data_IF_379504701266
#
_entry.id   IF_379504701266
#
_cell.length_a   1.000
_cell.length_b   1.000
_cell.length_c   1.000
_cell.angle_alpha   90.00
_cell.angle_beta   90.00
_cell.angle_gamma   90.00
#
_symmetry.space_group_name_H-M   'P 1'
#
loop_
_entity.id
_entity.type
_entity.pdbx_description
1 polymer ?
#
# COMPACT_ATOMS: atom_id res chain seq x y z
N UNK A 1 32.35 19.79 51.24
CA UNK A 1 31.53 18.79 50.28
C UNK A 1 30.25 20.19 50.26
N UNK A 2 30.24 21.61 49.81
CA UNK A 2 29.09 22.36 50.01
C UNK A 2 29.18 22.64 48.34
N UNK A 3 29.92 22.74 47.47
CA UNK A 3 29.47 23.33 46.44
C UNK A 3 28.57 22.30 45.38
N UNK A 4 28.95 20.74 45.49
CA UNK A 4 27.83 19.60 45.24
C UNK A 4 26.47 19.98 45.33
N UNK A 5 26.54 20.70 46.48
CA UNK A 5 24.65 21.29 47.06
C UNK A 5 23.73 22.20 45.78
N UNK A 6 24.95 23.03 45.49
CA UNK A 6 24.63 24.46 44.58
C UNK A 6 24.31 23.95 42.98
N UNK A 7 25.32 23.25 42.75
CA UNK A 7 24.59 22.51 40.90
C UNK A 7 23.43 21.62 40.82
N UNK A 8 22.99 21.07 42.08
CA UNK A 8 21.66 20.36 41.93
C UNK A 8 20.66 21.12 41.51
N UNK A 9 20.22 22.11 42.13
CA UNK A 9 19.13 23.05 41.59
C UNK A 9 19.54 23.29 39.91
N UNK A 10 20.31 23.73 39.44
CA UNK A 10 20.78 24.36 38.06
C UNK A 10 20.74 22.99 37.27
N UNK A 11 21.17 21.37 37.63
CA UNK A 11 21.06 20.27 37.26
C UNK A 11 19.65 19.58 37.11
N UNK A 12 18.58 19.94 38.25
CA UNK A 12 17.01 19.71 38.12
C UNK A 12 16.61 20.35 37.22
N UNK A 13 16.66 22.43 36.97
CA UNK A 13 16.47 23.19 35.82
C UNK A 13 17.22 22.98 34.67
N UNK A 14 17.96 22.44 34.23
CA UNK A 14 18.09 21.99 32.67
C UNK A 14 17.11 20.71 33.05
N UNK A 15 17.17 19.85 33.27
CA UNK A 15 16.32 18.20 33.18
C UNK A 15 15.10 18.65 32.98
N UNK A 16 14.54 20.02 34.01
CA UNK A 16 13.19 20.28 33.54
C UNK A 16 12.91 20.84 32.62
N UNK A 17 13.81 22.05 31.69
CA UNK A 17 13.38 22.51 30.42
C UNK A 17 14.14 21.23 29.47
N UNK A 18 14.19 20.62 29.49
CA UNK A 18 14.47 19.63 28.51
C UNK A 18 13.81 18.13 28.68
N UNK A 19 12.94 17.85 29.60
CA UNK A 19 11.62 17.28 29.85
C UNK A 19 10.77 17.98 29.54
N UNK A 20 10.11 19.29 29.37
CA UNK A 20 9.11 20.59 29.06
C UNK A 20 9.50 19.76 27.85
N UNK A 21 10.68 20.52 26.96
CA UNK A 21 10.58 20.72 25.59
C UNK A 21 10.32 19.30 24.99
N UNK A 22 10.71 17.74 25.29
CA UNK A 22 10.38 16.44 24.97
C UNK A 22 9.13 16.56 25.23
N UNK A 23 8.33 17.10 25.79
CA UNK A 23 6.73 16.23 26.28
C UNK A 23 5.86 17.59 25.47
N UNK A 24 6.53 18.67 25.12
CA UNK A 24 5.90 19.53 24.07
C UNK A 24 5.63 19.13 22.69
N UNK A 25 7.02 18.38 22.12
CA UNK A 25 7.00 17.70 21.03
C UNK A 25 6.33 16.68 21.21
N UNK A 26 6.10 15.62 22.12
CA UNK A 26 5.17 14.48 22.07
C UNK A 26 3.96 15.09 21.94
N UNK A 27 3.63 16.10 22.43
CA UNK A 27 1.80 16.29 22.71
C UNK A 27 1.86 17.12 21.51
N UNK A 28 2.58 17.74 20.44
CA UNK A 28 2.41 18.19 19.00
C UNK A 28 2.18 17.01 18.29
N UNK A 29 3.01 16.33 18.32
CA UNK A 29 2.96 14.46 17.79
C UNK A 29 1.62 13.80 18.08
N UNK A 30 1.26 13.92 19.57
CA UNK A 30 -0.24 13.15 19.40
C UNK A 30 -1.65 13.66 18.96
N UNK A 31 -1.46 15.25 19.06
CA UNK A 31 -2.19 16.37 18.66
C UNK A 31 -2.20 15.93 17.20
N UNK A 32 -1.08 15.92 16.41
CA UNK A 32 -0.79 15.88 14.76
C UNK A 32 -1.48 14.59 14.36
N UNK A 33 -1.07 13.02 15.02
CA UNK A 33 -1.50 11.82 14.53
C UNK A 33 -2.34 11.57 15.86
N UNK A 34 -3.56 11.97 15.71
CA UNK A 34 -4.49 11.17 16.37
C UNK A 34 -4.80 10.14 15.12
N UNK A 35 -4.36 8.84 15.38
CA UNK A 35 -4.76 7.97 14.34
C UNK A 35 -6.80 7.49 14.71
N UNK A 36 -7.10 7.52 13.57
CA UNK A 36 -8.67 7.41 13.76
C UNK A 36 -8.27 5.95 13.31
N UNK A 37 -8.09 5.11 14.12
CA UNK A 37 -8.72 4.08 14.08
C UNK A 37 -10.53 3.53 14.04
N UNK A 38 -10.65 3.33 12.61
CA UNK A 38 -12.19 2.81 12.18
C UNK A 38 -12.50 1.94 13.47
N UNK A 39 -13.28 2.62 14.32
CA UNK A 39 -14.33 1.91 15.40
C UNK A 39 -15.52 1.54 14.54
N UNK A 40 -15.76 -0.14 14.35
CA UNK A 40 -16.37 -0.67 13.74
C UNK A 40 -17.89 -0.74 14.56
N UNK A 41 -18.26 -0.06 14.50
CA UNK A 41 -19.89 0.22 15.04
C UNK A 41 -20.47 -0.75 14.55
N UNK A 42 -21.02 -2.39 14.61
CA UNK A 42 -21.88 -2.60 13.79
C UNK A 42 -23.07 -1.89 13.75
N UNK A 43 -23.31 -1.34 13.04
CA UNK A 43 -24.85 -1.08 12.68
C UNK A 43 -25.08 -2.20 11.54
N UNK A 44 -26.63 -2.34 11.91
CA UNK A 44 -27.39 -3.42 11.03
C UNK A 44 -27.32 -3.71 9.70
N UNK A 45 -27.60 -4.52 9.45
CA UNK A 45 -27.02 -4.82 8.05
C UNK A 45 -28.61 -4.97 7.11
N UNK A 46 -28.67 -2.81 6.68
CA UNK A 46 -29.80 -2.37 5.61
C UNK A 46 -28.54 -2.52 4.68
N UNK A 47 -29.45 -4.02 3.72
CA UNK A 47 -28.69 -4.28 2.18
C UNK A 47 -29.12 -2.93 1.35
N UNK A 48 -28.05 -2.23 1.07
CA UNK A 48 -27.74 -1.25 0.33
C UNK A 48 -27.55 -2.15 -0.76
N UNK A 49 -28.41 -2.01 -1.75
CA UNK A 49 -28.27 -2.73 -3.13
C UNK A 49 -27.59 -1.18 -4.09
N UNK A 50 -26.32 -0.74 -3.46
CA UNK A 50 -25.67 0.08 -4.04
C UNK A 50 -25.44 -0.65 -5.47
N UNK A 51 -26.07 0.23 -6.20
CA UNK A 51 -25.29 -0.32 -7.65
C UNK A 51 -23.93 -0.08 -7.72
N UNK A 52 -23.01 -1.50 -7.89
CA UNK A 52 -22.21 -1.30 -8.11
C UNK A 52 -21.66 -0.56 -9.78
N UNK A 53 -20.94 0.68 -9.54
CA UNK A 53 -20.29 0.78 -10.46
C UNK A 53 -19.82 -0.49 -11.66
N UNK A 54 -20.90 -1.04 -12.26
CA UNK A 54 -20.44 -2.34 -12.96
C UNK A 54 -19.69 -2.40 -13.61
N UNK A 55 -18.18 -2.40 -13.24
CA UNK A 55 -17.22 -2.34 -14.21
C UNK A 55 -17.49 -3.27 -15.66
N UNK A 56 -16.78 -2.65 -16.92
CA UNK A 56 -17.42 -3.36 -17.46
C UNK A 56 -17.23 -4.69 -18.06
N UNK A 57 -18.08 -5.59 -18.66
CA UNK A 57 -17.61 -7.13 -19.23
C UNK A 57 -16.55 -7.21 -18.85
N UNK A 58 -16.19 -8.52 -17.93
CA UNK A 58 -14.55 -9.50 -18.21
C UNK A 58 -13.83 -9.29 -19.11
N UNK A 59 -14.92 -9.20 -20.32
CA UNK A 59 -14.22 -9.29 -22.00
C UNK A 59 -13.65 -8.28 -22.42
N UNK A 60 -14.16 -6.97 -21.85
CA UNK A 60 -13.36 -5.76 -21.63
C UNK A 60 -11.86 -5.53 -21.04
N UNK A 61 -10.81 -5.15 -22.17
CA UNK A 61 -9.21 -4.84 -21.11
C UNK A 61 -9.49 -3.30 -20.51
N UNK A 62 -9.71 -3.95 -19.57
CA UNK A 62 -9.74 -2.04 -18.46
C UNK A 62 -8.30 -1.51 -17.92
N UNK A 63 -7.87 -3.14 -18.32
CA UNK A 63 -6.13 -3.20 -17.79
C UNK A 63 -5.32 -4.12 -18.11
N UNK A 64 -3.97 -3.49 -18.72
CA UNK A 64 -3.57 -4.82 -19.54
C UNK A 64 -2.41 -4.69 -18.38
N UNK A 65 -1.19 -6.41 -18.25
CA UNK A 65 -0.20 -6.26 -17.79
C UNK A 65 0.73 -6.27 -18.94
N UNK A 66 1.27 -5.17 -19.12
CA UNK A 66 2.30 -4.76 -20.34
C UNK A 66 3.97 -5.88 -20.68
N UNK A 67 4.88 -5.96 -19.19
CA UNK A 67 5.67 -6.89 -18.71
C UNK A 67 5.86 -7.28 -17.36
N UNK A 68 6.59 -7.47 -17.77
CA UNK A 68 7.74 -7.99 -16.19
C UNK A 68 8.67 -7.86 -16.40
N UNK A 69 9.24 -6.76 -15.66
CA UNK A 69 10.91 -6.70 -15.66
C UNK A 69 11.58 -7.50 -14.81
N UNK A 70 12.96 -7.55 -14.51
CA UNK A 70 13.43 -8.55 -13.55
C UNK A 70 13.12 -9.84 -12.93
N UNK A 71 12.66 -10.62 -13.46
CA UNK A 71 12.27 -11.57 -13.52
C UNK A 71 12.99 -12.58 -12.70
N UNK A 72 13.03 -13.03 -11.00
CA UNK A 72 13.81 -13.89 -10.87
C UNK A 72 14.73 -13.16 -10.22
N UNK A 73 14.47 -11.77 -9.76
CA UNK A 73 15.50 -11.49 -9.04
C UNK A 73 14.86 -9.81 -8.05
N UNK A 74 14.67 -9.86 -7.18
CA UNK A 74 13.84 -9.10 -5.86
C UNK A 74 14.23 -7.84 -6.31
N UNK A 75 15.32 -7.41 -6.01
CA UNK A 75 15.71 -5.73 -6.14
C UNK A 75 14.92 -5.07 -7.95
N UNK A 76 15.05 -5.86 -9.11
CA UNK A 76 14.43 -5.58 -10.07
C UNK A 76 13.46 -6.08 -10.50
N UNK A 77 12.56 -6.93 -9.89
CA UNK A 77 11.38 -7.70 -10.19
C UNK A 77 9.91 -6.51 -10.23
N UNK A 78 9.31 -6.16 -11.27
CA UNK A 78 8.64 -5.21 -11.29
C UNK A 78 7.93 -5.92 -12.31
N UNK A 79 6.34 -5.92 -12.15
CA UNK A 79 5.17 -6.04 -13.21
C UNK A 79 4.44 -4.58 -13.51
N UNK A 80 4.82 -4.38 -14.67
CA UNK A 80 4.12 -3.11 -15.04
C UNK A 80 2.70 -2.86 -15.29
N UNK A 81 1.75 -2.23 -14.90
CA UNK A 81 0.15 -2.69 -15.52
C UNK A 81 0.01 -1.00 -16.18
N UNK A 82 -0.76 -1.30 -17.01
CA UNK A 82 -1.21 -0.08 -18.32
C UNK A 82 -2.87 0.26 -18.54
N UNK A 83 -3.23 1.04 -18.14
CA UNK A 83 -4.53 1.56 -17.97
C UNK A 83 -4.94 1.36 -19.82
N UNK A 84 -5.89 1.04 -20.48
CA UNK A 84 -6.67 0.73 -21.82
C UNK A 84 -7.44 1.96 -21.65
N UNK A 85 -8.59 2.07 -20.77
CA UNK A 85 -9.70 2.77 -20.77
C UNK A 85 -9.34 3.90 -19.74
N UNK A 86 -9.82 5.22 -20.17
CA UNK A 86 -9.58 6.40 -19.77
C UNK A 86 -10.79 6.39 -18.86
N UNK A 87 -10.46 6.44 -17.08
CA UNK A 87 -11.41 7.05 -16.11
C UNK A 87 -11.01 6.71 -14.72
N UNK A 88 -11.66 7.03 -13.27
CA UNK A 88 -11.35 6.55 -12.39
C UNK A 88 -11.98 5.49 -11.63
N UNK A 89 -10.92 4.08 -11.91
CA UNK A 89 -11.07 3.32 -11.53
C UNK A 89 -10.49 2.66 -10.01
N UNK A 90 -11.13 2.42 -9.24
CA UNK A 90 -10.60 2.14 -7.83
C UNK A 90 -9.89 0.26 -7.52
N UNK A 91 -8.75 0.38 -7.78
CA UNK A 91 -8.04 -1.11 -7.82
C UNK A 91 -7.95 -1.79 -5.94
N UNK A 92 -8.71 -1.16 -5.37
CA UNK A 92 -8.77 -1.28 -3.78
C UNK A 92 -9.81 -2.56 -3.44
N UNK A 93 -8.62 -3.86 -3.24
CA UNK A 93 -9.31 -4.97 -3.02
C UNK A 93 -9.22 -5.62 -4.18
N UNK A 94 -8.50 -5.36 -5.30
CA UNK A 94 -8.09 -6.13 -6.29
C UNK A 94 -6.71 -7.25 -6.01
N UNK A 95 -6.50 -7.82 -6.76
CA UNK A 95 -5.64 -8.89 -6.73
C UNK A 95 -4.71 -9.30 -7.81
N UNK A 96 -3.37 -9.09 -7.79
CA UNK A 96 -2.25 -9.61 -8.57
C UNK A 96 -1.66 -10.44 -8.05
N UNK A 97 -1.83 -11.73 -8.71
CA UNK A 97 -1.18 -13.14 -8.05
C UNK A 97 -0.71 -13.87 -9.04
N UNK A 98 0.02 -15.53 -8.86
CA UNK A 98 0.68 -15.93 -9.43
C UNK A 98 0.13 -17.96 -9.75
N UNK A 99 0.72 -18.20 -10.31
CA UNK A 99 0.60 -20.01 -10.09
C UNK A 99 1.00 -20.36 -8.78
N UNK A 100 1.67 -20.24 -8.26
CA UNK A 100 2.25 -20.50 -6.89
C UNK A 100 1.11 -19.66 -5.81
N UNK A 101 0.15 -19.10 -5.68
CA UNK A 101 -0.63 -18.70 -4.81
C UNK A 101 -0.09 -17.27 -3.94
N UNK A 102 0.97 -16.91 -4.34
CA UNK A 102 1.57 -15.62 -4.08
C UNK A 102 0.04 -14.49 -4.76
N UNK A 103 -0.30 -13.99 -3.91
CA UNK A 103 -1.35 -12.72 -3.96
C UNK A 103 -0.62 -11.35 -3.47
N UNK A 104 -0.74 -10.51 -4.77
CA UNK A 104 -0.35 -9.26 -4.02
C UNK A 104 -1.87 -8.33 -4.00
N UNK A 105 -2.42 -7.85 -2.73
CA UNK A 105 -3.74 -6.75 -2.71
C UNK A 105 -3.32 -5.79 -2.98
N UNK A 106 -4.21 -4.42 -4.03
CA UNK A 106 -4.28 -3.22 -3.81
C UNK A 106 -4.79 -2.55 -2.98
N UNK A 107 -3.83 -1.84 -2.08
CA UNK A 107 -4.25 -0.64 -1.56
C UNK A 107 -5.68 0.48 -2.22
N UNK A 108 -5.92 1.02 -1.09
CA UNK A 108 -6.52 1.72 -1.91
C UNK A 108 -6.30 3.34 -3.07
N UNK A 109 -6.32 2.60 -4.09
CA UNK A 109 -5.62 3.64 -5.20
C UNK A 109 -6.39 3.80 -6.14
N UNK A 110 -6.51 5.13 -6.64
CA UNK A 110 -7.12 5.49 -8.05
C UNK A 110 -6.38 5.20 -9.25
N UNK A 111 -6.88 4.49 -9.68
CA UNK A 111 -5.77 4.54 -11.13
C UNK A 111 -6.21 5.36 -12.06
N UNK A 112 -6.25 6.28 -12.58
CA UNK A 112 -7.00 6.65 -13.56
C UNK A 112 -6.79 6.80 -14.90
N UNK A 113 -5.54 6.94 -14.95
CA UNK A 113 -4.97 6.38 -16.57
C UNK A 113 -3.26 6.50 -16.33
N UNK A 114 -2.53 5.96 -17.61
CA UNK A 114 -1.28 5.73 -17.33
C UNK A 114 -0.85 4.27 -16.87
N UNK A 115 0.15 4.19 -16.41
CA UNK A 115 0.92 2.70 -15.85
C UNK A 115 1.29 2.91 -14.22
N UNK A 116 1.18 2.12 -13.61
CA UNK A 116 1.47 1.04 -12.33
C UNK A 116 2.70 0.50 -12.23
N UNK A 117 3.55 0.73 -11.90
CA UNK A 117 4.73 -0.42 -11.64
C UNK A 117 4.71 -1.15 -10.36
N UNK A 118 4.29 -2.61 -9.94
CA UNK A 118 4.25 -3.10 -8.61
C UNK A 118 5.60 -4.08 -8.54
N UNK A 119 6.31 -3.35 -7.44
CA UNK A 119 7.48 -3.77 -7.18
C UNK A 119 7.78 -5.07 -6.47
N UNK A 120 8.26 -6.25 -6.33
CA UNK A 120 8.03 -7.22 -5.04
C UNK A 120 8.69 -7.07 -3.93
N UNK A 121 9.56 -5.72 -4.10
CA UNK A 121 10.75 -5.62 -3.15
C UNK A 121 9.98 -5.01 -2.04
N UNK A 122 10.80 -4.93 -1.19
CA UNK A 122 10.43 -3.49 0.04
C UNK A 122 10.46 -2.09 -0.63
N UNK A 123 9.66 -1.31 0.22
CA UNK A 123 9.95 0.20 -0.16
C UNK A 123 8.18 0.95 0.12
N UNK A 124 8.36 1.87 -0.49
CA UNK A 124 6.84 3.09 -0.06
C UNK A 124 5.78 3.11 -1.42
N UNK A 125 4.82 2.69 -0.48
CA UNK A 125 3.58 3.11 -1.58
C UNK A 125 3.40 4.32 -2.43
N UNK A 126 3.79 4.47 -3.32
CA UNK A 126 2.83 6.16 -4.26
C UNK A 126 1.99 5.15 -5.27
N UNK A 127 1.11 6.78 -5.94
CA UNK A 127 0.01 6.27 -6.85
C UNK A 127 0.29 5.37 -8.01
N UNK A 128 1.99 5.61 -8.76
CA UNK A 128 2.70 4.39 -9.56
C UNK A 128 3.63 3.75 -9.35
N UNK A 129 3.94 3.61 -8.46
CA UNK A 129 4.94 2.53 -7.71
C UNK A 129 4.13 2.05 -6.62
N UNK A 130 3.96 0.42 -6.54
CA UNK A 130 3.85 -0.42 -5.30
C UNK A 130 4.61 -1.23 -5.43
N UNK A 131 4.82 -1.11 -3.94
CA UNK A 131 5.49 -2.73 -3.19
C UNK A 131 4.66 -3.43 -2.13
N UNK A 132 5.43 -4.67 -2.57
CA UNK A 132 4.64 -5.91 -2.39
C UNK A 132 5.33 -6.37 -0.86
N UNK A 133 6.58 -6.02 -0.46
CA UNK A 133 7.21 -5.54 0.81
C UNK A 133 8.09 -7.01 1.19
N UNK A 134 8.04 -8.10 0.20
CA UNK A 134 9.07 -8.96 -0.01
C UNK A 134 10.22 -8.95 -0.29
N UNK A 135 11.05 -9.74 0.74
CA UNK A 135 12.82 -9.99 0.43
C UNK A 135 13.26 -10.67 -0.43
N UNK A 136 12.37 -11.75 -1.28
CA UNK A 136 12.54 -12.71 -2.53
C UNK A 136 11.62 -12.33 -3.59
N UNK A 137 11.97 -12.78 -4.90
CA UNK A 137 11.60 -12.54 -6.19
C UNK A 137 10.40 -13.84 -5.90
N UNK A 138 9.32 -13.33 -6.72
CA UNK A 138 8.44 -14.47 -6.92
C UNK A 138 7.80 -14.40 -8.10
N UNK A 139 7.98 -13.98 -9.76
CA UNK A 139 8.28 -14.48 -10.83
C UNK A 139 9.27 -15.12 -11.06
N UNK A 140 8.66 -15.88 -12.06
CA UNK A 140 9.54 -16.88 -12.66
C UNK A 140 8.93 -17.01 -13.87
N UNK A 141 10.26 -17.42 -14.92
CA UNK A 141 10.17 -17.44 -16.88
C UNK A 141 9.44 -18.26 -16.82
N UNK A 142 7.67 -18.77 -17.53
CA UNK A 142 7.11 -19.78 -17.27
C UNK A 142 6.13 -19.47 -17.09
N UNK A 143 6.08 -18.69 -15.93
CA UNK A 143 4.76 -18.26 -15.00
C UNK A 143 3.20 -17.36 -15.50
N UNK A 144 2.07 -17.55 -15.24
CA UNK A 144 1.21 -16.44 -15.67
C UNK A 144 0.67 -15.75 -14.27
N UNK A 145 0.90 -14.28 -14.68
CA UNK A 145 0.17 -13.63 -13.71
C UNK A 145 -0.83 -13.27 -14.15
N UNK A 146 -2.06 -12.99 -13.35
CA UNK A 146 -3.39 -13.25 -13.34
C UNK A 146 -3.82 -11.44 -12.84
N UNK A 147 -4.58 -10.58 -13.20
CA UNK A 147 -5.37 -9.79 -12.35
C UNK A 147 -6.26 -10.30 -12.26
N UNK A 148 -7.16 -9.92 -10.66
CA UNK A 148 -8.14 -9.97 -10.29
C UNK A 148 -8.79 -8.85 -10.13
N UNK A 149 -10.08 -8.29 -9.84
CA UNK A 149 -10.78 -7.51 -9.24
C UNK A 149 -11.63 -7.84 -7.59
N UNK A 150 -12.16 -6.97 -6.84
CA UNK A 150 -12.33 -6.72 -5.37
C UNK A 150 -13.60 -7.98 -5.63
N UNK A 151 -13.74 -8.70 -6.86
CA UNK A 151 -15.35 -9.50 -6.67
C UNK A 151 -14.28 -11.04 -7.43
N UNK A 152 -12.79 -10.90 -7.34
CA UNK A 152 -12.47 -12.30 -8.03
C UNK A 152 -12.41 -12.36 -9.47
N UNK A 153 -13.00 -12.19 -10.16
CA UNK A 153 -13.39 -11.85 -11.52
C UNK A 153 -11.55 -11.80 -12.17
N UNK A 154 -11.41 -12.50 -12.82
CA UNK A 154 -10.26 -12.89 -14.01
C UNK A 154 -10.39 -11.43 -14.83
N UNK A 155 -9.35 -10.25 -14.88
CA UNK A 155 -9.33 -8.80 -15.61
C UNK A 155 -7.95 -8.84 -16.76
N UNK A 156 -7.44 -9.30 -16.08
CA UNK A 156 -6.18 -9.40 -17.16
C UNK A 156 -5.07 -10.30 -16.62
N UNK A 157 -4.60 -10.90 -18.12
CA UNK A 157 -3.73 -12.14 -17.27
C UNK A 157 -2.58 -11.89 -18.18
N UNK A 158 -0.68 -12.63 -18.09
CA UNK A 158 0.01 -12.34 -18.56
C UNK A 158 0.84 -13.55 -18.61
N UNK A 159 1.43 -14.52 -19.78
CA UNK A 159 2.57 -15.27 -20.16
C UNK A 159 4.07 -14.62 -19.57
N UNK A 160 4.60 -14.79 -18.81
CA UNK A 160 6.20 -14.53 -18.84
C UNK A 160 7.08 -15.25 -19.58
N UNK A 161 7.57 -14.78 -20.63
CA UNK A 161 8.35 -15.27 -21.73
C UNK A 161 10.14 -15.03 -21.36
#
# INVERSE_FOLDING_TARGET
MRARRRLVPYILLNIFISALTTLLVLWIWDLTHKTEIPSIEQLPVAASSAAMATLPPADQPLIEIENVFGVGIAESETVRLVRVQSGDLWLTGWKLEDEDGNAFVFPQLNFVNGSIDVFTRVGVNTPTALYWKLDRPVWRIGETVSLRDSDGVLRAKYLIR
#
